data_IF_672946915227
#
_entry.id   IF_672946915227
#
_cell.length_a   1.000
_cell.length_b   1.000
_cell.length_c   1.000
_cell.angle_alpha   90.00
_cell.angle_beta   90.00
_cell.angle_gamma   90.00
#
_symmetry.space_group_name_H-M   'P 1'
#
loop_
_entity.id
_entity.type
_entity.pdbx_description
1 polymer ?
#
# COMPACT_ATOMS: atom_id res chain seq x y z
N UNK A 1 25.29 22.22 -56.96
CA UNK A 1 25.96 23.51 -55.73
C UNK A 1 24.62 22.72 -54.73
N UNK A 2 25.42 22.69 -53.99
CA UNK A 2 24.98 22.25 -52.15
C UNK A 2 24.12 24.01 -51.90
N UNK A 3 22.83 24.11 -50.96
CA UNK A 3 22.53 25.22 -50.28
C UNK A 3 21.48 24.39 -49.40
N UNK A 4 22.27 24.35 -47.85
CA UNK A 4 21.47 23.54 -46.96
C UNK A 4 19.97 23.74 -46.67
N UNK A 5 19.40 22.90 -45.54
CA UNK A 5 18.76 22.55 -44.50
C UNK A 5 18.33 24.33 -43.35
N UNK A 6 17.10 24.30 -43.14
CA UNK A 6 16.64 24.64 -42.01
C UNK A 6 15.31 25.07 -41.91
N UNK A 7 15.07 24.47 -40.55
CA UNK A 7 13.36 24.67 -39.98
C UNK A 7 12.45 24.64 -40.27
N UNK A 8 11.60 23.47 -40.38
CA UNK A 8 10.19 23.50 -39.53
C UNK A 8 10.03 22.28 -38.66
N UNK A 9 10.73 22.00 -38.05
CA UNK A 9 10.82 21.14 -36.53
C UNK A 9 10.37 21.68 -35.47
N UNK A 10 9.13 22.12 -35.38
CA UNK A 10 7.97 22.54 -34.07
C UNK A 10 6.72 21.79 -34.44
N UNK A 11 6.56 20.61 -34.08
CA UNK A 11 4.93 19.68 -34.10
C UNK A 11 5.41 18.56 -33.67
N UNK A 12 6.29 18.47 -32.53
CA UNK A 12 6.50 17.04 -31.74
C UNK A 12 6.58 17.00 -30.56
N UNK A 13 6.05 18.17 -30.01
CA UNK A 13 5.85 18.28 -28.44
C UNK A 13 5.03 18.38 -27.59
N UNK A 14 3.28 18.49 -27.81
CA UNK A 14 2.05 17.95 -27.33
C UNK A 14 1.78 17.15 -26.84
N UNK A 15 2.05 15.87 -27.81
CA UNK A 15 1.43 14.56 -26.89
C UNK A 15 2.08 13.52 -26.41
N UNK A 16 3.32 13.60 -25.21
CA UNK A 16 4.34 13.40 -24.15
C UNK A 16 3.42 12.94 -22.95
N UNK A 17 2.46 13.88 -22.63
CA UNK A 17 1.67 13.81 -21.19
C UNK A 17 0.76 12.72 -21.23
N UNK A 18 0.32 12.22 -22.31
CA UNK A 18 -1.18 10.98 -21.84
C UNK A 18 -0.29 9.46 -21.72
N UNK A 19 -0.36 8.85 -20.61
CA UNK A 19 -0.90 7.83 -19.95
C UNK A 19 0.68 7.28 -19.42
N UNK A 20 1.54 7.88 -18.24
CA UNK A 20 1.58 6.91 -17.72
C UNK A 20 0.87 6.92 -16.17
N UNK A 21 -0.51 6.33 -16.60
CA UNK A 21 -1.06 5.84 -15.07
C UNK A 21 -0.62 4.54 -14.65
N UNK A 22 0.41 4.30 -14.12
CA UNK A 22 0.27 3.18 -13.21
C UNK A 22 -0.96 2.34 -13.22
N UNK A 23 -1.00 1.06 -13.50
CA UNK A 23 -2.77 0.82 -13.53
C UNK A 23 -2.26 0.66 -11.48
N UNK A 24 -4.34 1.13 -10.79
CA UNK A 24 -3.48 1.16 -9.15
C UNK A 24 -3.23 -0.25 -9.33
N UNK A 25 -2.38 -0.68 -8.09
CA UNK A 25 -1.74 -1.66 -7.73
C UNK A 25 -2.69 -2.14 -7.00
N UNK A 26 -2.67 -2.96 -7.01
CA UNK A 26 -3.54 -4.21 -5.95
C UNK A 26 -3.26 -4.51 -4.51
N UNK A 27 -3.45 -3.56 -3.91
CA UNK A 27 -3.12 -3.97 -2.48
C UNK A 27 -3.72 -4.98 -1.91
N UNK A 28 -2.89 -5.63 -1.10
CA UNK A 28 -3.37 -6.72 0.02
C UNK A 28 -3.52 -5.93 1.89
N UNK A 29 -4.60 -6.26 2.29
CA UNK A 29 -4.37 -6.37 3.77
C UNK A 29 -4.42 -7.73 4.17
N UNK A 30 -3.12 -7.75 5.74
CA UNK A 30 -3.15 -9.23 5.91
C UNK A 30 -2.86 -8.46 7.69
N UNK A 31 -3.33 -9.59 8.22
CA UNK A 31 -2.53 -9.44 10.03
C UNK A 31 -1.05 -10.00 10.23
N UNK A 32 -0.76 -9.15 11.12
CA UNK A 32 0.45 -9.45 11.28
C UNK A 32 0.60 -9.53 12.78
N UNK A 33 1.53 -10.67 13.23
CA UNK A 33 1.70 -10.61 14.58
C UNK A 33 3.74 -10.55 15.35
N UNK A 34 3.48 -9.57 16.07
CA UNK A 34 4.34 -8.93 16.50
C UNK A 34 4.80 -9.48 17.90
N UNK A 35 6.33 -10.84 18.29
CA UNK A 35 6.28 -11.24 19.91
C UNK A 35 6.83 -9.57 20.46
N UNK A 36 6.12 -8.81 21.65
CA UNK A 36 7.13 -8.51 22.46
C UNK A 36 7.25 -8.76 23.87
N UNK A 37 8.24 -8.06 24.50
CA UNK A 37 8.70 -9.01 25.54
C UNK A 37 8.65 -7.72 26.96
N UNK A 38 8.37 -7.83 27.72
CA UNK A 38 8.14 -7.39 29.38
C UNK A 38 8.92 -7.77 30.46
N UNK A 39 10.20 -8.20 30.88
CA UNK A 39 10.46 -8.75 31.69
C UNK A 39 10.63 -10.15 31.44
N UNK A 40 10.24 -11.02 32.06
CA UNK A 40 10.07 -12.75 31.59
C UNK A 40 9.17 -12.77 31.13
N UNK A 41 8.16 -11.89 30.72
CA UNK A 41 6.65 -12.44 29.98
C UNK A 41 7.04 -11.75 28.30
N UNK A 42 6.37 -12.93 28.01
CA UNK A 42 6.15 -12.25 26.18
C UNK A 42 4.80 -12.62 25.66
N UNK A 43 4.35 -11.48 25.13
CA UNK A 43 3.12 -11.76 24.64
C UNK A 43 2.86 -11.30 22.68
N UNK A 44 2.34 -11.71 22.63
CA UNK A 44 1.97 -11.29 20.83
C UNK A 44 0.93 -10.74 20.59
N UNK A 45 1.43 -9.24 20.14
CA UNK A 45 0.12 -8.10 19.78
C UNK A 45 -0.10 -8.31 18.10
N UNK A 46 -1.01 -8.37 17.72
CA UNK A 46 -1.47 -8.08 16.39
C UNK A 46 -1.64 -6.86 15.49
N UNK A 47 -1.19 -6.48 14.43
CA UNK A 47 -1.47 -5.54 13.58
C UNK A 47 -1.64 -5.69 11.98
N UNK A 48 -1.83 -4.83 11.29
CA UNK A 48 -2.59 -4.99 10.31
C UNK A 48 -1.46 -4.07 9.27
N UNK A 49 -0.93 -4.67 7.80
CA UNK A 49 -0.28 -4.38 7.47
C UNK A 49 -0.89 -4.37 5.75
N UNK A 50 -0.61 -3.27 4.73
CA UNK A 50 -0.79 -3.00 3.88
C UNK A 50 0.08 -3.49 2.44
N UNK A 51 -0.10 -4.58 1.78
CA UNK A 51 0.90 -4.82 0.79
C UNK A 51 0.80 -4.69 -0.70
N UNK A 52 1.33 -4.75 -1.32
CA UNK A 52 1.45 -4.87 -3.14
C UNK A 52 2.85 -5.17 -3.48
N UNK A 53 2.14 -5.89 -4.75
CA UNK A 53 3.39 -6.86 -5.43
C UNK A 53 5.04 -6.20 -6.11
N UNK A 54 5.70 -6.77 -5.63
CA UNK A 54 7.25 -5.98 -6.23
C UNK A 54 6.77 -6.28 -7.74
N UNK A 55 7.60 -4.60 -8.26
CA UNK A 55 7.41 -4.66 -9.88
C UNK A 55 8.22 -6.13 -10.37
N UNK A 56 9.66 -6.13 -9.54
CA UNK A 56 10.59 -7.04 -10.04
C UNK A 56 11.07 -8.23 -9.42
N UNK A 57 9.96 -8.82 -8.75
CA UNK A 57 10.11 -10.33 -7.90
C UNK A 57 8.31 -10.31 -7.57
N UNK A 58 8.41 -11.67 -6.95
CA UNK A 58 6.77 -12.22 -6.39
C UNK A 58 7.35 -12.12 -5.27
N UNK A 59 7.84 -10.87 -4.35
CA UNK A 59 7.94 -10.63 -3.20
C UNK A 59 6.40 -9.30 -2.87
N UNK A 60 6.31 -9.63 -1.90
CA UNK A 60 5.25 -8.51 -1.65
C UNK A 60 6.01 -7.62 -0.64
N UNK A 61 5.70 -6.34 -1.47
CA UNK A 61 6.50 -4.90 -0.29
C UNK A 61 5.21 -4.21 0.35
N UNK A 62 5.79 -3.83 1.76
CA UNK A 62 4.94 -2.97 2.59
C UNK A 62 4.86 -1.71 2.66
N UNK A 63 3.40 -1.45 2.71
CA UNK A 63 3.55 0.36 2.20
C UNK A 63 2.67 0.90 3.05
N UNK A 64 2.08 0.35 4.20
CA UNK A 64 1.70 1.09 5.27
C UNK A 64 1.15 -0.07 6.44
N UNK A 65 1.69 0.21 7.43
CA UNK A 65 1.77 -1.02 8.93
C UNK A 65 1.65 0.01 9.78
N UNK A 66 0.08 -0.75 10.80
CA UNK A 66 -0.03 -0.23 12.27
C UNK A 66 0.32 -1.48 13.08
N UNK A 67 1.07 -1.18 13.61
CA UNK A 67 1.40 -2.50 14.36
C UNK A 67 0.66 -2.18 15.94
N UNK A 68 1.03 -3.35 16.63
CA UNK A 68 0.40 -3.44 18.05
C UNK A 68 -1.20 -2.87 18.09
N UNK A 69 -1.89 -2.91 17.19
CA UNK A 69 -3.34 -2.72 17.62
C UNK A 69 -4.12 -3.73 18.58
N UNK A 70 -3.76 -5.12 18.58
CA UNK A 70 -4.54 -5.70 20.07
C UNK A 70 -3.86 -7.39 20.07
N UNK A 71 -3.86 -7.15 21.44
CA UNK A 71 -3.30 -8.61 21.68
C UNK A 71 -4.56 -10.14 21.10
N UNK A 72 -5.88 -9.67 20.59
CA UNK A 72 -7.12 -10.75 20.13
C UNK A 72 -6.96 -10.46 18.79
N UNK A 73 -6.35 -11.85 18.24
CA UNK A 73 -6.61 -11.90 16.69
C UNK A 73 -7.81 -12.10 16.64
N UNK A 74 -9.15 -12.32 16.57
CA UNK A 74 -10.55 -12.48 16.51
C UNK A 74 -11.12 -11.17 15.78
N UNK A 75 -10.95 -9.99 16.65
CA UNK A 75 -10.92 -8.67 16.51
C UNK A 75 -10.50 -8.29 15.20
N UNK A 76 -9.30 -8.21 14.60
CA UNK A 76 -8.92 -7.45 13.47
C UNK A 76 -9.15 -8.61 12.08
N UNK A 77 -9.76 -9.78 12.45
CA UNK A 77 -10.08 -10.65 11.09
C UNK A 77 -11.23 -9.75 10.15
N UNK A 78 -11.92 -9.53 11.08
CA UNK A 78 -13.32 -9.05 10.34
C UNK A 78 -12.92 -7.44 9.53
N UNK A 79 -11.94 -6.53 10.33
CA UNK A 79 -11.74 -5.29 10.00
C UNK A 79 -10.71 -5.96 8.64
N UNK A 80 -9.46 -6.83 8.55
CA UNK A 80 -8.88 -6.93 7.35
C UNK A 80 -9.76 -7.61 6.22
N UNK A 81 -10.83 -8.63 6.35
CA UNK A 81 -11.55 -8.76 5.21
C UNK A 81 -12.53 -7.66 4.56
N UNK A 82 -12.77 -6.82 5.62
CA UNK A 82 -13.41 -5.72 5.16
C UNK A 82 -12.29 -4.52 4.43
N UNK A 83 -11.38 -4.36 4.97
CA UNK A 83 -10.43 -3.39 3.87
C UNK A 83 -10.07 -4.18 2.44
N UNK A 84 -9.84 -5.32 2.35
CA UNK A 84 -9.94 -6.20 1.29
C UNK A 84 -11.23 -6.01 0.55
N UNK A 85 -11.95 -6.48 1.19
CA UNK A 85 -13.41 -6.36 0.17
C UNK A 85 -14.02 -4.75 -0.27
N UNK A 86 -13.30 -3.87 0.29
CA UNK A 86 -13.96 -2.71 -0.23
C UNK A 86 -12.58 -1.83 -0.80
N UNK A 87 -11.56 -2.34 -1.09
CA UNK A 87 -10.65 -1.98 -1.42
C UNK A 87 -9.65 -0.55 -0.66
N UNK A 88 -10.10 -0.46 0.20
CA UNK A 88 -9.29 0.52 1.32
C UNK A 88 -8.07 1.22 0.37
N UNK A 89 -7.90 2.46 0.26
CA UNK A 89 -6.61 3.10 0.41
C UNK A 89 -5.99 3.24 1.53
N UNK A 90 -4.62 2.59 1.52
CA UNK A 90 -3.51 2.80 2.54
C UNK A 90 -2.93 3.53 3.24
N UNK A 91 -3.59 5.29 2.84
CA UNK A 91 -3.23 5.93 3.50
C UNK A 91 -4.28 6.54 4.47
N UNK A 92 -5.84 5.43 4.68
CA UNK A 92 -6.37 5.58 5.43
C UNK A 92 -6.74 4.50 6.24
N UNK A 93 -5.57 3.78 5.97
CA UNK A 93 -5.28 2.42 7.32
C UNK A 93 -5.29 2.87 8.68
N UNK A 94 -4.55 3.76 8.76
CA UNK A 94 -4.76 4.61 10.38
C UNK A 94 -5.84 4.78 10.84
N UNK A 95 -6.47 5.84 10.17
CA UNK A 95 -7.90 6.52 10.68
C UNK A 95 -8.96 5.32 10.69
N UNK A 96 -8.85 4.27 9.57
CA UNK A 96 -10.06 3.07 10.05
C UNK A 96 -9.95 2.31 11.40
N UNK A 97 -8.48 2.01 11.74
CA UNK A 97 -7.99 0.99 12.76
C UNK A 97 -8.61 2.11 13.93
N UNK A 98 -8.11 3.40 14.37
CA UNK A 98 -8.74 4.19 15.11
C UNK A 98 -10.01 4.21 15.53
N UNK A 99 -11.02 4.36 14.62
CA UNK A 99 -12.59 4.22 14.39
C UNK A 99 -13.03 3.13 14.52
N UNK A 100 -12.37 2.08 14.23
CA UNK A 100 -12.72 0.42 14.16
C UNK A 100 -12.25 -0.17 15.76
N UNK A 101 -11.35 0.64 16.92
CA UNK A 101 -11.53 0.97 18.37
C UNK A 101 -12.37 1.23 19.22
N UNK A 102 -12.48 2.11 18.39
CA UNK A 102 -13.29 3.08 19.37
C UNK A 102 -14.93 2.82 18.97
N UNK A 103 -15.33 2.38 18.14
CA UNK A 103 -16.52 1.89 17.70
C UNK A 103 -17.65 0.70 18.43
#
# INVERSE_FOLDING_TARGET
MNKNNMSDNETSMENAITNNRAQPQKVAYEMIGEVHTFGDQAYISYGIAAYVDAETSDAKRVIAHVPDVSPNRSILEPLVQRCNTLGLSPIHLVDVVEDFLNS
#
